data_IF_086057991323
#
_entry.id   IF_086057991323
#
_cell.length_a   1.000
_cell.length_b   1.000
_cell.length_c   1.000
_cell.angle_alpha   90.00
_cell.angle_beta   90.00
_cell.angle_gamma   90.00
#
_symmetry.space_group_name_H-M   'P 1'
#
loop_
_entity.id
_entity.type
_entity.pdbx_description
1 polymer ?
#
# COMPACT_ATOMS: atom_id res chain seq x y z
N UNK A 1 3.07 2.40 27.00
CA UNK A 1 3.59 0.97 27.34
C UNK A 1 5.18 0.66 27.60
N UNK A 2 6.20 1.58 26.85
CA UNK A 2 7.12 0.94 26.84
C UNK A 2 8.06 1.58 28.52
N UNK A 3 7.31 2.44 29.26
CA UNK A 3 8.04 2.86 30.18
C UNK A 3 8.41 1.59 31.80
N UNK A 4 8.12 -0.02 31.14
CA UNK A 4 8.71 -0.83 31.96
C UNK A 4 9.84 -1.29 31.68
N UNK A 5 10.34 -1.01 30.70
CA UNK A 5 11.70 -1.47 29.85
C UNK A 5 12.89 -1.53 30.70
N UNK A 6 13.23 -0.03 31.27
CA UNK A 6 14.21 0.30 31.56
C UNK A 6 14.59 -0.88 32.73
N UNK A 7 15.55 -1.43 33.11
CA UNK A 7 15.81 -2.08 33.96
C UNK A 7 16.43 -1.21 35.47
N UNK A 8 15.38 -1.32 36.33
CA UNK A 8 15.50 -0.16 38.06
C UNK A 8 14.45 0.73 37.89
N UNK A 9 13.79 0.36 36.92
CA UNK A 9 12.70 1.67 37.09
C UNK A 9 11.28 1.42 37.15
N UNK A 10 11.30 1.17 38.19
CA UNK A 10 9.71 0.57 38.79
C UNK A 10 7.92 2.06 38.48
N UNK A 11 7.25 1.16 39.00
CA UNK A 11 6.36 1.91 38.36
C UNK A 11 5.95 3.25 39.21
N UNK A 12 6.35 3.12 40.77
CA UNK A 12 6.24 4.57 41.34
C UNK A 12 7.56 5.73 41.38
N UNK A 13 8.83 4.53 40.32
CA UNK A 13 9.96 6.11 40.16
C UNK A 13 9.47 6.77 38.48
N UNK A 14 8.99 5.85 37.55
CA UNK A 14 8.00 6.41 36.58
C UNK A 14 7.02 7.16 36.86
N UNK A 15 6.49 7.43 37.54
CA UNK A 15 5.39 8.10 38.37
C UNK A 15 5.55 9.24 38.55
N UNK A 16 6.70 9.43 39.53
CA UNK A 16 7.68 10.30 40.04
C UNK A 16 8.10 11.33 39.38
N UNK A 17 8.87 10.51 38.36
CA UNK A 17 9.83 11.21 37.60
C UNK A 17 9.65 11.19 36.17
N UNK A 18 8.89 10.38 35.63
CA UNK A 18 8.88 10.52 34.21
C UNK A 18 8.40 11.59 33.74
N UNK A 19 7.71 12.03 34.05
CA UNK A 19 7.06 13.29 33.70
C UNK A 19 8.12 14.70 33.16
N UNK A 20 8.79 14.72 34.31
CA UNK A 20 9.95 15.62 34.25
C UNK A 20 11.18 15.15 33.21
N UNK A 21 11.41 13.95 32.98
CA UNK A 21 11.83 13.60 32.22
C UNK A 21 12.21 13.06 30.81
N UNK A 22 10.60 13.28 30.54
CA UNK A 22 9.87 13.04 29.36
C UNK A 22 9.76 14.54 28.56
N UNK A 23 10.00 15.66 29.51
CA UNK A 23 9.56 17.37 29.39
C UNK A 23 11.14 17.64 28.99
N UNK A 24 12.12 17.13 29.82
CA UNK A 24 13.52 17.26 29.35
C UNK A 24 14.18 16.69 27.93
N UNK A 25 13.79 15.82 27.68
CA UNK A 25 14.34 14.85 26.63
C UNK A 25 13.25 15.71 25.37
N UNK A 26 12.35 15.97 25.60
CA UNK A 26 11.41 16.82 24.32
C UNK A 26 12.07 17.63 24.36
N UNK A 27 12.64 18.84 25.31
CA UNK A 27 13.42 20.01 24.84
C UNK A 27 14.77 19.71 24.57
N UNK A 28 15.30 19.08 24.87
CA UNK A 28 16.60 18.33 24.29
C UNK A 28 16.41 17.96 22.58
N UNK A 29 15.79 17.09 22.10
CA UNK A 29 15.34 16.93 21.14
C UNK A 29 14.52 18.12 20.19
N UNK A 30 13.94 19.35 20.38
CA UNK A 30 13.45 20.40 19.78
C UNK A 30 14.79 21.02 20.10
N UNK A 31 15.57 21.73 21.06
CA UNK A 31 16.59 22.59 20.66
C UNK A 31 17.57 21.55 20.31
N UNK A 32 17.28 20.51 19.23
CA UNK A 32 18.80 20.07 18.44
C UNK A 32 18.47 19.68 17.07
N UNK A 33 17.12 19.67 17.14
CA UNK A 33 16.34 19.30 15.68
C UNK A 33 16.77 17.65 15.45
N UNK A 34 16.44 16.82 16.91
CA UNK A 34 16.28 15.78 16.73
C UNK A 34 15.05 14.96 16.33
N UNK A 35 14.94 14.55 14.66
CA UNK A 35 13.23 14.10 14.30
C UNK A 35 13.32 12.56 15.56
N UNK A 36 12.10 12.16 16.14
CA UNK A 36 12.42 11.09 16.38
C UNK A 36 11.64 9.85 15.11
N UNK A 37 12.17 9.13 14.65
CA UNK A 37 11.73 8.08 13.69
C UNK A 37 10.91 7.01 13.72
N UNK A 38 10.58 6.72 15.27
CA UNK A 38 10.14 5.54 15.94
C UNK A 38 8.95 6.09 15.99
N UNK A 39 8.43 7.27 16.22
CA UNK A 39 6.53 7.13 16.31
C UNK A 39 5.86 7.27 14.78
N UNK A 40 6.82 7.30 13.68
CA UNK A 40 6.92 7.71 12.18
C UNK A 40 6.36 6.43 12.12
N UNK A 41 7.34 5.38 11.88
CA UNK A 41 7.05 3.50 12.31
C UNK A 41 5.56 3.19 12.58
N UNK A 42 5.43 3.38 13.91
CA UNK A 42 4.58 2.43 14.47
C UNK A 42 3.23 2.97 14.04
N UNK A 43 2.97 4.49 13.55
CA UNK A 43 1.66 4.61 13.20
C UNK A 43 1.44 4.31 11.33
N UNK A 44 2.85 4.63 10.88
CA UNK A 44 2.68 4.30 9.29
C UNK A 44 2.02 2.45 9.33
N UNK A 45 2.78 1.58 9.93
CA UNK A 45 2.78 0.60 9.44
C UNK A 45 1.48 -0.47 9.81
N UNK A 46 0.56 -0.04 11.41
CA UNK A 46 -0.69 -0.07 11.58
C UNK A 46 -1.31 0.51 10.79
N UNK A 47 -1.34 1.90 9.79
CA UNK A 47 -2.14 2.22 9.36
C UNK A 47 -2.42 1.87 7.99
N UNK A 48 -1.16 1.37 7.33
CA UNK A 48 -0.95 0.62 5.98
C UNK A 48 -1.84 -0.75 6.35
N UNK A 49 -1.72 -1.32 7.25
CA UNK A 49 -1.85 -2.60 7.34
C UNK A 49 -3.94 -2.71 7.50
N UNK A 50 -4.49 -1.24 8.13
CA UNK A 50 -6.16 -1.07 7.88
C UNK A 50 -5.71 -0.88 6.67
N UNK A 51 -5.39 0.14 5.83
CA UNK A 51 -6.04 0.63 4.60
C UNK A 51 -6.05 -0.86 3.94
N UNK A 52 -4.51 -1.40 4.01
CA UNK A 52 -4.61 -2.66 2.96
C UNK A 52 -5.94 -3.97 3.15
N UNK A 53 -6.32 -4.02 4.44
CA UNK A 53 -6.91 -4.99 4.54
C UNK A 53 -8.74 -4.20 3.96
N UNK A 54 -9.07 -3.40 4.55
CA UNK A 54 -9.89 -2.43 4.17
C UNK A 54 -10.35 -2.47 2.63
N UNK A 55 -8.82 -2.26 1.71
CA UNK A 55 -8.85 -2.60 0.32
C UNK A 55 -9.35 -4.03 -0.15
N UNK A 56 -8.89 -5.03 -0.16
CA UNK A 56 -9.13 -6.10 0.09
C UNK A 56 -10.79 -6.83 0.33
N UNK A 57 -11.42 -5.87 1.49
CA UNK A 57 -12.54 -6.31 2.12
C UNK A 57 -13.72 -5.60 0.93
N UNK A 58 -13.18 -4.48 0.07
CA UNK A 58 -13.97 -3.49 -0.65
C UNK A 58 -13.86 -3.97 -2.32
N UNK A 59 -12.54 -4.60 -2.46
CA UNK A 59 -12.86 -5.42 -3.66
C UNK A 59 -13.41 -6.80 -3.76
N UNK A 60 -13.46 -7.68 -3.00
CA UNK A 60 -14.33 -8.94 -2.38
C UNK A 60 -15.72 -8.06 -2.90
N UNK A 61 -16.19 -7.16 -2.10
CA UNK A 61 -17.42 -7.19 -2.58
C UNK A 61 -18.01 -6.46 -3.62
N UNK A 62 -17.02 -6.47 -4.61
CA UNK A 62 -17.09 -5.41 -5.88
C UNK A 62 -17.19 -4.10 -5.95
N UNK A 63 -16.45 -3.24 -5.15
CA UNK A 63 -16.80 -1.96 -5.58
C UNK A 63 -16.01 -1.25 -6.45
N UNK A 64 -16.69 -0.37 -6.64
CA UNK A 64 -15.87 0.54 -7.90
C UNK A 64 -14.72 0.82 -6.88
N UNK A 65 -13.40 1.04 -8.01
CA UNK A 65 -12.27 1.60 -7.77
C UNK A 65 -12.21 3.02 -7.65
N UNK A 66 -12.88 3.66 -8.33
CA UNK A 66 -12.45 5.06 -8.21
C UNK A 66 -13.55 5.21 -6.99
N UNK A 67 -14.89 4.66 -6.76
CA UNK A 67 -15.20 5.01 -5.66
C UNK A 67 -14.92 4.88 -3.74
N UNK A 68 -13.61 3.66 -4.65
CA UNK A 68 -12.91 3.32 -3.26
C UNK A 68 -11.87 4.47 -3.19
N UNK A 69 -11.00 4.95 -4.19
CA UNK A 69 -10.03 5.93 -4.45
C UNK A 69 -10.92 7.11 -3.32
N UNK A 70 -11.91 7.18 -3.61
CA UNK A 70 -12.23 8.77 -3.23
C UNK A 70 -12.82 8.42 -1.89
N UNK A 71 -13.58 7.12 -1.75
CA UNK A 71 -13.86 6.93 0.01
C UNK A 71 -12.72 6.56 1.06
N UNK A 72 -10.90 6.10 0.18
CA UNK A 72 -10.06 6.40 0.92
C UNK A 72 -9.24 7.96 1.18
N UNK A 73 -9.86 8.26 0.28
CA UNK A 73 -9.11 9.81 -0.07
C UNK A 73 -8.01 9.57 -0.80
N UNK A 74 -7.62 9.17 -1.85
CA UNK A 74 -6.39 8.43 -2.09
C UNK A 74 -6.64 9.08 -3.81
N UNK A 75 -5.46 9.56 -4.36
CA UNK A 75 -5.79 9.37 -6.50
C UNK A 75 -5.67 7.71 -6.51
N UNK A 76 -6.57 7.85 -7.69
CA UNK A 76 -6.84 6.30 -8.60
C UNK A 76 -5.53 5.78 -8.35
N UNK A 77 -4.28 6.34 -8.88
CA UNK A 77 -3.09 5.63 -8.89
C UNK A 77 -2.46 5.61 -7.70
N UNK A 78 -2.58 6.06 -6.70
CA UNK A 78 -1.96 5.97 -5.23
C UNK A 78 -2.81 4.54 -5.28
N UNK A 79 -4.09 4.62 -5.04
CA UNK A 79 -5.14 3.35 -5.27
C UNK A 79 -4.29 1.91 -5.45
N UNK A 80 -4.04 2.39 -7.14
CA UNK A 80 -3.72 1.04 -7.74
C UNK A 80 -1.96 0.97 -7.40
N UNK A 81 -1.36 1.51 -7.05
CA UNK A 81 -0.06 1.39 -5.97
C UNK A 81 -0.29 0.49 -4.83
N UNK A 82 -1.30 0.57 -3.96
CA UNK A 82 -1.61 -0.18 -3.06
C UNK A 82 -2.18 -1.60 -3.17
N UNK A 83 -3.01 -1.83 -4.08
CA UNK A 83 -3.51 -3.00 -4.83
C UNK A 83 -2.19 -3.56 -5.46
N UNK A 84 -1.33 -2.93 -6.05
CA UNK A 84 -0.03 -3.66 -6.65
C UNK A 84 0.57 -4.66 -5.82
N UNK A 85 0.97 -3.78 -4.93
CA UNK A 85 1.51 -3.77 -3.08
C UNK A 85 1.09 -5.04 -3.06
N UNK A 86 -0.31 -5.06 -2.96
CA UNK A 86 -1.18 -6.10 -1.63
C UNK A 86 -1.29 -7.34 -2.75
N UNK A 87 -0.86 -7.35 -4.24
CA UNK A 87 -0.66 -8.75 -5.48
C UNK A 87 0.56 -9.25 -5.13
N UNK A 88 1.37 -8.39 -5.09
CA UNK A 88 2.56 -9.09 -5.15
C UNK A 88 3.42 -9.17 -3.57
N UNK A 89 2.25 -9.20 -2.54
CA UNK A 89 2.82 -9.46 -1.19
C UNK A 89 2.36 -11.11 -1.58
N UNK A 90 1.51 -11.50 -2.50
CA UNK A 90 0.98 -13.12 -2.80
C UNK A 90 -0.14 -13.06 -2.74
N UNK A 91 -1.20 -11.95 -2.44
CA UNK A 91 -2.93 -12.08 -2.13
C UNK A 91 -3.16 -12.03 -3.25
N UNK A 92 -4.05 -12.90 -3.43
CA UNK A 92 -5.19 -12.62 -4.51
C UNK A 92 -6.13 -12.01 -4.57
N UNK A 93 -6.41 -11.38 -5.31
CA UNK A 93 -7.60 -9.98 -5.61
C UNK A 93 -8.44 -10.14 -7.25
N UNK A 94 -9.83 -10.07 -6.82
CA UNK A 94 -10.54 -9.72 -8.47
C UNK A 94 -11.31 -8.92 -8.74
N UNK A 95 -10.53 -8.21 -9.79
CA UNK A 95 -10.83 -6.80 -10.16
C UNK A 95 -11.45 -6.58 -11.66
N UNK A 96 -11.79 -8.15 -11.97
CA UNK A 96 -12.55 -8.54 -13.66
C UNK A 96 -13.07 -7.36 -13.41
N UNK A 97 -14.28 -7.52 -12.39
CA UNK A 97 -16.01 -6.39 -12.89
C UNK A 97 -15.50 -5.25 -12.95
N UNK A 98 -14.13 -4.71 -12.32
CA UNK A 98 -13.86 -3.03 -12.93
C UNK A 98 -13.28 -3.46 -14.19
N UNK A 99 -12.21 -3.99 -14.46
CA UNK A 99 -11.48 -4.54 -16.00
C UNK A 99 -12.66 -4.57 -17.29
N UNK A 100 -13.44 -4.99 -16.67
CA UNK A 100 -14.81 -5.31 -17.95
C UNK A 100 -15.36 -4.18 -18.41
N UNK A 101 -15.40 -3.17 -17.05
CA UNK A 101 -15.94 -1.79 -17.30
C UNK A 101 -15.44 -0.68 -18.05
N UNK A 102 -14.27 -1.11 -17.83
CA UNK A 102 -12.92 0.38 -18.38
C UNK A 102 -11.89 -0.05 -19.32
N UNK A 103 -11.69 -1.22 -19.59
CA UNK A 103 -10.58 -1.89 -20.76
C UNK A 103 -11.61 -2.39 -21.36
N UNK A 104 -11.66 -2.28 -23.11
CA UNK A 104 -11.84 -3.26 -24.15
C UNK A 104 -11.33 -4.63 -24.11
N UNK A 105 -12.38 -5.42 -24.47
CA UNK A 105 -11.96 -6.99 -24.14
C UNK A 105 -10.53 -7.32 -25.12
N UNK A 106 -10.74 -7.23 -25.90
CA UNK A 106 -9.38 -7.12 -27.00
C UNK A 106 -8.33 -6.78 -26.60
N UNK A 107 -8.11 -5.19 -25.59
CA UNK A 107 -6.97 -5.05 -25.25
C UNK A 107 -6.70 -5.52 -23.53
N UNK A 108 -7.42 -6.36 -23.12
CA UNK A 108 -7.17 -7.16 -22.14
C UNK A 108 -6.53 -8.55 -22.47
N UNK A 109 -6.99 -8.90 -23.75
CA UNK A 109 -6.40 -9.86 -24.48
C UNK A 109 -4.83 -9.99 -24.83
N UNK A 110 -5.06 -8.97 -25.21
CA UNK A 110 -2.91 -8.58 -26.12
C UNK A 110 -1.93 -8.23 -25.14
N UNK A 111 -2.66 -7.43 -23.87
CA UNK A 111 -1.68 -6.80 -22.61
C UNK A 111 -1.29 -8.11 -21.75
N UNK A 112 -2.51 -9.17 -21.60
CA UNK A 112 -2.50 -10.40 -20.57
C UNK A 112 -1.38 -11.57 -21.64
N UNK A 113 -1.60 -11.79 -22.97
CA UNK A 113 -0.68 -12.36 -23.10
C UNK A 113 0.89 -11.85 -23.71
N UNK A 114 0.65 -10.72 -23.76
CA UNK A 114 2.28 -9.65 -23.90
C UNK A 114 2.93 -10.29 -21.99
N UNK A 115 2.08 -10.14 -21.04
CA UNK A 115 2.73 -10.68 -19.88
C UNK A 115 2.71 -12.16 -19.83
N UNK A 116 2.27 -12.92 -20.40
CA UNK A 116 2.88 -13.93 -20.72
C UNK A 116 3.60 -14.63 -21.30
N UNK A 117 4.19 -13.97 -22.10
CA UNK A 117 5.24 -13.84 -23.05
C UNK A 117 6.62 -13.42 -22.48
N UNK A 118 6.16 -12.31 -21.73
CA UNK A 118 7.33 -11.22 -21.54
C UNK A 118 8.45 -11.85 -20.44
N UNK A 119 9.55 -12.09 -20.32
CA UNK A 119 10.63 -11.51 -19.25
C UNK A 119 10.51 -11.67 -18.17
N UNK A 120 9.63 -10.53 -17.82
CA UNK A 120 9.71 -9.32 -17.08
C UNK A 120 8.12 -9.35 -16.73
N UNK A 121 7.96 -8.89 -15.35
CA UNK A 121 6.52 -8.04 -15.16
C UNK A 121 6.62 -6.86 -14.81
N UNK A 122 7.98 -6.56 -14.82
CA UNK A 122 8.26 -4.90 -14.87
C UNK A 122 7.08 -3.74 -15.47
N UNK A 123 6.07 -2.89 -14.83
CA UNK A 123 5.30 -1.67 -15.82
C UNK A 123 6.50 -0.89 -16.40
N UNK A 124 6.69 -0.58 -16.30
CA UNK A 124 7.95 0.29 -17.22
C UNK A 124 8.00 0.00 -18.46
N UNK A 125 8.93 -1.45 -17.97
CA UNK A 125 9.24 -2.07 -19.69
C UNK A 125 7.88 -2.31 -19.98
N UNK A 126 6.52 -2.94 -19.61
CA UNK A 126 5.48 -2.92 -20.55
C UNK A 126 4.86 -1.27 -20.97
N UNK A 127 4.95 -0.77 -20.30
CA UNK A 127 4.69 0.51 -20.98
C UNK A 127 5.18 1.07 -22.17
N UNK A 128 6.89 0.94 -21.92
CA UNK A 128 7.69 1.16 -23.19
C UNK A 128 7.53 0.60 -24.14
N UNK A 129 7.39 -0.75 -24.32
CA UNK A 129 6.58 -1.55 -25.34
C UNK A 129 5.12 -1.52 -25.81
N UNK A 130 4.52 -1.50 -24.94
CA UNK A 130 2.67 -1.26 -25.11
C UNK A 130 2.57 0.22 -25.16
N UNK A 131 2.94 1.04 -24.59
CA UNK A 131 2.52 2.54 -24.98
C UNK A 131 2.13 3.34 -25.94
N UNK A 132 2.54 2.14 -26.90
CA UNK A 132 2.14 3.48 -28.15
C UNK A 132 0.40 2.97 -28.36
N UNK A 133 -0.05 1.97 -27.68
CA UNK A 133 -1.46 1.43 -28.46
C UNK A 133 -2.22 0.89 -27.23
N UNK A 134 -1.99 1.61 -25.92
CA UNK A 134 -2.43 1.32 -24.92
C UNK A 134 -2.06 2.27 -23.68
N UNK A 135 -3.51 2.55 -23.02
CA UNK A 135 -2.89 4.09 -21.50
C UNK A 135 -2.37 2.60 -20.38
N UNK A 136 -1.24 3.31 -19.97
CA UNK A 136 -0.84 3.33 -18.80
C UNK A 136 -1.68 2.19 -17.75
N UNK A 137 -2.65 3.25 -17.46
CA UNK A 137 -3.84 2.27 -16.66
C UNK A 137 -4.51 1.06 -17.43
N UNK A 138 -4.14 1.32 -18.41
CA UNK A 138 -5.02 -0.37 -18.85
C UNK A 138 -4.07 -1.54 -18.57
N UNK A 139 -2.65 -0.81 -19.02
CA UNK A 139 -1.31 -1.72 -19.15
C UNK A 139 -1.59 -2.58 -17.47
N UNK A 140 -1.66 -1.59 -16.64
CA UNK A 140 -1.15 -1.96 -14.67
C UNK A 140 -2.36 -2.69 -14.58
N UNK A 141 -3.42 -2.11 -14.32
CA UNK A 141 -5.02 -3.37 -14.61
C UNK A 141 -4.76 -4.84 -14.89
N UNK A 142 -4.56 -5.05 -16.37
CA UNK A 142 -4.57 -6.16 -16.69
C UNK A 142 -3.14 -6.85 -15.74
N UNK A 143 -1.96 -5.64 -15.58
CA UNK A 143 -0.86 -6.62 -14.98
C UNK A 143 -0.82 -7.03 -13.66
N UNK A 144 -1.99 -6.14 -12.65
CA UNK A 144 -2.66 -6.77 -11.59
C UNK A 144 -3.56 -7.99 -11.44
N UNK A 145 -4.17 -8.17 -12.33
CA UNK A 145 -4.96 -9.17 -13.04
C UNK A 145 -3.94 -10.46 -13.43
N UNK A 146 -3.32 -10.34 -13.86
CA UNK A 146 -1.88 -11.24 -14.66
C UNK A 146 -1.60 -11.96 -13.17
N UNK A 147 -0.78 -10.68 -12.49
CA UNK A 147 -0.06 -11.17 -11.12
C UNK A 147 -0.87 -11.93 -9.91
N UNK A 148 -2.31 -11.66 -9.98
CA UNK A 148 -3.44 -12.06 -9.36
C UNK A 148 -3.57 -13.69 -9.32
N UNK A 149 -3.60 -13.85 -10.50
CA UNK A 149 -3.61 -15.21 -11.51
C UNK A 149 -2.51 -15.94 -10.96
N UNK A 150 -1.55 -15.78 -11.24
CA UNK A 150 0.18 -15.88 -10.84
C UNK A 150 0.54 -16.66 -9.66
N UNK A 151 -0.09 -15.46 -8.19
CA UNK A 151 -0.66 -15.85 -6.92
C UNK A 151 -0.78 -16.96 -6.41
N UNK A 152 0.15 -17.93 -6.25
CA UNK A 152 -0.41 -19.62 -5.79
C UNK A 152 0.01 -19.49 -4.13
#
# INVERSE_FOLDING_TARGET
>A
MYKRQVQGVGAGKAKRFGKEFCELIRKYCEDNEIERPEELRVRTVAKKSMLKVSIIQSIDRQIDLDDLAEAKGLEFEELLDEIDAIVYSGTKLNIDYFIEEVVDDDHVDDIYDYFMESETDDLNTAVEELGEDYSEDEIRLVRIKFLSEQAN
#
